data_IF_643039546909
#
_entry.id   IF_643039546909
#
_cell.length_a   1.000
_cell.length_b   1.000
_cell.length_c   1.000
_cell.angle_alpha   90.00
_cell.angle_beta   90.00
_cell.angle_gamma   90.00
#
_symmetry.space_group_name_H-M   'P 1'
#
loop_
_entity.id
_entity.type
_entity.pdbx_description
1 polymer ?
#
# COMPACT_ATOMS: atom_id res chain seq x y z
N UNK A 1 3.63 5.33 8.62
CA UNK A 1 2.05 5.32 8.18
C UNK A 1 2.19 3.96 7.21
N UNK A 2 0.94 3.28 7.27
CA UNK A 2 0.48 2.69 7.03
C UNK A 2 -0.96 2.71 6.39
N UNK A 3 -1.25 2.55 4.76
CA UNK A 3 -2.21 2.76 3.95
C UNK A 3 -2.88 1.47 3.36
N UNK A 4 -3.96 1.18 3.65
CA UNK A 4 -4.49 -0.27 3.40
C UNK A 4 -5.67 0.23 2.17
N UNK A 5 -5.41 -0.54 1.26
CA UNK A 5 -6.67 -0.63 0.10
C UNK A 5 -7.20 -1.81 -0.48
N UNK A 6 -8.35 -1.70 -1.04
CA UNK A 6 -9.27 -3.38 -0.90
C UNK A 6 -10.05 -2.58 -2.28
N UNK A 7 -9.98 -4.08 -3.16
CA UNK A 7 -10.87 -4.03 -4.47
C UNK A 7 -11.62 -5.40 -4.44
N UNK A 8 -13.06 -5.06 -4.01
CA UNK A 8 -13.74 -5.98 -3.58
C UNK A 8 -14.80 -5.98 -5.16
N UNK A 9 -15.10 -7.25 -5.80
CA UNK A 9 -16.18 -6.93 -6.69
C UNK A 9 -16.41 -8.29 -7.00
N UNK A 10 -17.80 -8.43 -6.07
CA UNK A 10 -18.40 -9.73 -6.38
C UNK A 10 -18.71 -10.57 -7.94
N UNK A 11 -19.47 -9.37 -8.11
CA UNK A 11 -20.15 -10.16 -9.69
C UNK A 11 -18.58 -10.19 -10.48
N UNK A 12 -17.06 -9.71 -10.37
CA UNK A 12 -16.57 -10.64 -11.03
C UNK A 12 -15.10 -11.48 -10.30
N UNK A 13 -15.84 -11.56 -8.96
CA UNK A 13 -14.84 -12.44 -8.48
C UNK A 13 -13.55 -12.09 -7.74
N UNK A 14 -13.60 -10.68 -7.73
CA UNK A 14 -12.37 -10.19 -7.22
C UNK A 14 -12.42 -9.79 -5.80
N UNK A 15 -11.49 -9.98 -4.96
CA UNK A 15 -11.60 -9.85 -3.88
C UNK A 15 -9.61 -9.44 -3.39
N UNK A 16 -9.52 -8.49 -3.89
CA UNK A 16 -7.83 -7.74 -3.30
C UNK A 16 -7.76 -7.05 -2.55
N UNK A 17 -6.51 -6.62 -2.14
CA UNK A 17 -6.20 -6.41 -1.12
C UNK A 17 -4.65 -5.67 -1.83
N UNK A 18 -4.26 -4.26 -1.25
CA UNK A 18 -2.99 -3.66 -1.19
C UNK A 18 -2.52 -3.11 -0.11
N UNK A 19 -1.49 -3.25 0.41
CA UNK A 19 -0.96 -2.26 1.73
C UNK A 19 0.40 -1.62 1.32
N UNK A 20 0.47 -0.38 1.38
CA UNK A 20 1.61 0.44 1.60
C UNK A 20 1.81 1.19 2.96
N UNK A 21 2.92 0.35 3.11
CA UNK A 21 3.99 1.17 4.84
C UNK A 21 5.02 2.02 4.24
N UNK A 22 5.44 3.08 4.62
CA UNK A 22 6.89 3.70 4.74
C UNK A 22 7.22 3.63 5.98
N UNK A 23 8.25 3.43 6.54
CA UNK A 23 9.08 3.18 7.96
C UNK A 23 10.36 3.72 7.31
N UNK A 24 10.87 4.51 8.76
CA UNK A 24 12.61 5.20 8.44
C UNK A 24 12.98 3.91 9.38
N UNK A 25 14.05 3.31 9.23
CA UNK A 25 15.31 3.13 9.98
C UNK A 25 16.62 3.79 10.44
N UNK A 26 17.13 2.89 11.32
CA UNK A 26 18.01 3.68 12.06
C UNK A 26 19.18 4.40 11.56
N UNK A 27 18.97 3.94 10.14
CA UNK A 27 20.53 4.67 9.63
C UNK A 27 19.86 5.52 8.30
N UNK A 28 18.87 6.18 8.83
CA UNK A 28 18.27 7.62 8.03
C UNK A 28 17.55 7.30 7.15
N UNK A 29 17.41 5.71 6.52
CA UNK A 29 17.35 5.62 5.19
C UNK A 29 15.30 5.61 5.24
N UNK A 30 14.49 5.56 4.35
CA UNK A 30 13.07 5.47 4.50
C UNK A 30 12.74 4.29 3.74
N UNK A 31 12.27 3.65 3.99
CA UNK A 31 11.46 2.22 3.28
C UNK A 31 10.36 2.39 3.05
N UNK A 32 10.02 1.92 2.12
CA UNK A 32 8.39 1.84 1.51
C UNK A 32 8.21 0.41 0.86
N UNK A 33 7.75 -0.22 1.64
CA UNK A 33 6.87 -1.65 1.49
C UNK A 33 5.46 -1.72 1.14
N UNK A 34 5.43 -2.75 0.09
CA UNK A 34 4.16 -2.94 -0.65
C UNK A 34 3.37 -3.92 -0.16
N UNK A 35 2.77 -4.39 -0.20
CA UNK A 35 2.18 -6.10 -0.12
C UNK A 35 0.52 -6.03 -0.33
N UNK A 36 0.66 -6.91 -1.43
CA UNK A 36 -0.76 -7.09 -2.21
C UNK A 36 -0.95 -8.95 -2.43
N UNK A 37 -2.76 -9.21 -2.88
CA UNK A 37 -2.29 -9.98 -3.16
C UNK A 37 -4.60 -10.40 -3.37
N UNK A 38 -4.50 -11.28 -3.00
CA UNK A 38 -6.28 -12.11 -2.47
C UNK A 38 -6.08 -12.33 -1.48
N UNK A 39 -7.42 -11.32 -0.89
CA UNK A 39 -7.98 -11.71 0.49
C UNK A 39 -8.36 -12.60 0.62
N UNK A 40 -7.82 -13.48 1.71
CA UNK A 40 -7.91 -14.90 2.19
C UNK A 40 -6.76 -15.28 1.71
N UNK A 41 -6.20 -15.36 0.63
CA UNK A 41 -5.01 -16.10 0.33
C UNK A 41 -3.66 -16.53 1.28
N UNK A 42 -3.41 -17.19 1.31
CA UNK A 42 -1.91 -17.59 2.37
C UNK A 42 -0.90 -16.69 1.40
N UNK A 43 -0.78 -16.42 0.22
CA UNK A 43 0.18 -16.43 -0.36
C UNK A 43 0.23 -15.24 -0.96
N UNK A 44 1.36 -13.92 -0.58
CA UNK A 44 1.13 -12.45 -0.83
C UNK A 44 2.63 -12.08 -1.80
N UNK A 45 2.44 -10.97 -2.61
CA UNK A 45 3.13 -10.38 -2.95
C UNK A 45 3.80 -9.34 -2.40
N UNK A 46 5.25 -9.22 -2.47
CA UNK A 46 5.60 -8.16 -1.71
C UNK A 46 6.96 -7.80 -2.27
N UNK A 47 6.91 -6.07 -2.02
CA UNK A 47 8.19 -5.03 -2.62
C UNK A 47 8.38 -4.20 -1.71
N UNK A 48 9.73 -4.25 -2.20
CA UNK A 48 10.33 -3.33 -1.23
C UNK A 48 11.36 -2.01 -1.78
N UNK A 49 11.20 -0.76 -1.55
CA UNK A 49 12.20 0.64 -2.02
C UNK A 49 12.65 1.04 -0.72
N UNK A 50 13.84 1.06 -1.11
CA UNK A 50 14.46 2.19 0.35
C UNK A 50 15.67 3.73 -1.08
N UNK A 51 14.90 4.27 -0.27
CA UNK A 51 14.86 6.08 -0.25
C UNK A 51 15.94 6.61 1.11
N UNK A 52 16.52 7.89 0.26
CA UNK A 52 17.63 8.53 0.99
C UNK A 52 16.84 9.67 1.81
N UNK A 53 15.56 9.83 0.70
CA UNK A 53 14.60 11.27 1.60
C UNK A 53 13.60 10.64 1.65
N UNK A 54 13.15 11.38 2.68
CA UNK A 54 11.51 11.23 3.04
C UNK A 54 10.42 11.49 2.15
N UNK A 55 11.11 12.80 0.95
CA UNK A 55 10.54 13.46 0.06
C UNK A 55 10.20 12.51 -0.89
N UNK A 56 11.34 12.02 -1.15
CA UNK A 56 11.23 10.76 -2.39
C UNK A 56 10.38 9.46 -1.97
N UNK A 57 10.26 8.91 -0.51
CA UNK A 57 9.55 7.75 -0.31
C UNK A 57 8.22 8.03 0.03
N UNK A 58 7.82 9.68 0.23
CA UNK A 58 6.71 10.18 -0.01
C UNK A 58 5.90 10.47 -0.95
N UNK A 59 7.05 10.60 -1.96
CA UNK A 59 6.22 10.69 -3.53
C UNK A 59 5.90 9.51 -4.27
N UNK A 60 6.79 8.27 -4.26
CA UNK A 60 6.50 6.84 -3.95
C UNK A 60 5.46 6.34 -3.39
N UNK A 61 5.07 6.63 -2.54
CA UNK A 61 3.62 6.32 -1.77
C UNK A 61 3.00 7.45 -2.50
N UNK A 62 2.01 8.10 -2.58
CA UNK A 62 1.42 8.79 -3.41
C UNK A 62 1.11 8.85 -4.84
N UNK A 63 2.31 8.34 -5.51
CA UNK A 63 2.33 7.72 -6.76
C UNK A 63 1.32 6.36 -7.00
N UNK A 64 1.79 5.22 -5.86
CA UNK A 64 0.99 4.54 -5.74
C UNK A 64 -0.12 4.14 -5.02
N UNK A 65 -0.48 5.20 -4.67
CA UNK A 65 -2.08 5.29 -4.28
C UNK A 65 -2.77 6.08 -5.36
N UNK A 66 -2.32 6.89 -6.13
CA UNK A 66 -2.97 7.52 -7.36
C UNK A 66 -3.05 6.23 -8.29
N UNK A 67 -2.52 5.20 -8.75
CA UNK A 67 -2.77 4.05 -9.36
C UNK A 67 -3.29 2.98 -8.64
N UNK A 68 -3.73 2.85 -7.14
CA UNK A 68 -4.77 2.28 -6.96
C UNK A 68 -5.93 2.58 -6.97
N UNK A 69 -6.15 4.12 -7.17
CA UNK A 69 -7.71 5.05 -6.60
C UNK A 69 -7.60 4.74 -8.62
N UNK A 70 -6.68 5.01 -9.58
CA UNK A 70 -7.12 4.36 -10.82
C UNK A 70 -7.85 3.36 -11.39
N UNK A 71 -6.89 2.04 -10.19
CA UNK A 71 -7.76 0.89 -10.43
C UNK A 71 -8.99 0.11 -9.71
N UNK A 72 -9.67 1.20 -9.08
CA UNK A 72 -10.62 1.38 -8.46
C UNK A 72 -10.86 0.43 -7.22
N UNK A 73 -9.16 0.96 -6.77
CA UNK A 73 -9.11 0.32 -5.36
C UNK A 73 -10.27 2.09 -4.27
N UNK A 74 -9.92 0.92 -2.95
CA UNK A 74 -10.93 1.91 -2.34
C UNK A 74 -9.52 1.88 -1.00
N UNK A 75 -10.14 3.04 -0.11
CA UNK A 75 -8.79 2.97 1.03
C UNK A 75 -10.06 2.18 1.97
N UNK A 76 -8.89 1.35 3.19
CA UNK A 76 -9.95 0.96 4.27
C UNK A 76 -9.08 1.34 5.27
N UNK A 77 -8.18 2.48 4.87
CA UNK A 77 -7.46 2.93 6.20
C UNK A 77 -8.65 3.80 7.10
N UNK A 78 -9.35 3.65 8.02
CA UNK A 78 -9.96 4.81 8.93
C UNK A 78 -9.47 5.86 9.69
N UNK A 79 -10.27 7.39 9.11
CA UNK A 79 -9.37 8.27 9.90
C UNK A 79 -10.09 8.47 11.06
N UNK A 80 -11.09 7.56 11.43
CA UNK A 80 -11.16 7.73 12.97
C UNK A 80 -10.43 7.69 14.66
N UNK A 81 -9.35 6.92 13.64
CA UNK A 81 -8.23 6.42 15.01
C UNK A 81 -7.68 7.23 15.43
N UNK A 82 -7.74 8.52 14.79
CA UNK A 82 -6.92 10.26 14.95
C UNK A 82 -7.29 9.85 16.29
#
# INVERSE_FOLDING_TARGET
>A
MISNWTKIDPKRNCFRFYSISLASDLFDAYVVSCEWGRIGSKRHHRKVDVFDSADEALAQVKRIEAIRLKHHYQTTTSPCYA
#
